data_IF_911363920837
#
_entry.id   IF_911363920837
#
_cell.length_a   1.000
_cell.length_b   1.000
_cell.length_c   1.000
_cell.angle_alpha   90.00
_cell.angle_beta   90.00
_cell.angle_gamma   90.00
#
_symmetry.space_group_name_H-M   'P 1'
#
loop_
_entity.id
_entity.type
_entity.pdbx_description
1 polymer ?
#
# COMPACT_ATOMS: atom_id res chain seq x y z
N UNK A 1 -14.98 -24.32 -21.54
CA UNK A 1 -14.61 -22.84 -21.89
C UNK A 1 -14.84 -22.81 -20.20
N UNK A 2 -15.48 -22.60 -19.46
CA UNK A 2 -15.83 -22.02 -18.09
C UNK A 2 -15.01 -22.20 -17.74
N UNK A 3 -14.23 -23.65 -17.09
CA UNK A 3 -12.95 -24.03 -16.21
C UNK A 3 -12.16 -23.69 -16.63
N UNK A 4 -11.55 -23.45 -17.92
CA UNK A 4 -10.40 -22.35 -18.04
C UNK A 4 -10.49 -21.01 -17.76
N UNK A 5 -11.58 -20.63 -17.77
CA UNK A 5 -11.65 -19.08 -17.46
C UNK A 5 -11.26 -18.79 -15.40
N UNK A 6 -12.33 -20.01 -14.89
CA UNK A 6 -12.29 -20.16 -13.39
C UNK A 6 -10.88 -20.23 -13.03
N UNK A 7 -10.44 -21.05 -13.68
CA UNK A 7 -8.74 -21.55 -13.74
C UNK A 7 -8.00 -20.20 -13.44
N UNK A 8 -8.06 -19.58 -14.52
CA UNK A 8 -7.21 -17.91 -14.90
C UNK A 8 -8.11 -17.32 -13.79
N UNK A 9 -8.80 -17.48 -13.62
CA UNK A 9 -9.47 -16.07 -12.25
C UNK A 9 -8.79 -16.42 -11.08
N UNK A 10 -8.71 -17.98 -10.71
CA UNK A 10 -8.42 -18.12 -9.27
C UNK A 10 -6.47 -17.92 -9.57
N UNK A 11 -6.19 -18.25 -10.74
CA UNK A 11 -4.64 -17.55 -11.06
C UNK A 11 -4.83 -16.09 -10.61
N UNK A 12 -5.27 -15.43 -11.30
CA UNK A 12 -5.08 -13.58 -11.01
C UNK A 12 -5.40 -13.56 -9.67
N UNK A 13 -6.28 -13.85 -9.22
CA UNK A 13 -6.41 -14.07 -7.33
C UNK A 13 -4.94 -14.50 -6.49
N UNK A 14 -4.41 -15.28 -6.73
CA UNK A 14 -2.78 -16.49 -5.97
C UNK A 14 -2.45 -14.58 -6.95
N UNK A 15 -1.92 -14.07 -7.90
CA UNK A 15 -0.94 -13.53 -8.37
C UNK A 15 -1.20 -12.29 -7.30
N UNK A 16 -2.47 -11.47 -7.28
CA UNK A 16 -2.69 -10.58 -6.05
C UNK A 16 -2.82 -10.65 -4.65
N UNK A 17 -2.94 -11.59 -4.31
CA UNK A 17 -2.51 -12.14 -2.76
C UNK A 17 -0.74 -11.86 -2.85
N UNK A 18 0.43 -12.83 -3.75
CA UNK A 18 1.75 -12.55 -3.55
C UNK A 18 2.16 -10.81 -3.78
N UNK A 19 1.25 -10.04 -5.11
CA UNK A 19 1.66 -9.02 -4.74
C UNK A 19 1.56 -8.28 -3.55
N UNK A 20 0.33 -8.63 -2.92
CA UNK A 20 -0.02 -7.89 -1.58
C UNK A 20 0.70 -8.34 -0.65
N UNK A 21 1.28 -9.09 -0.60
CA UNK A 21 2.36 -9.96 0.56
C UNK A 21 3.71 -9.11 0.20
N UNK A 22 4.02 -8.81 -1.01
CA UNK A 22 5.03 -8.32 -1.35
C UNK A 22 5.18 -6.67 -0.78
N UNK A 23 3.40 -6.20 -0.86
CA UNK A 23 3.63 -4.48 -0.53
C UNK A 23 3.99 -4.76 0.91
N UNK A 24 3.10 -5.34 1.38
CA UNK A 24 3.28 -5.43 3.02
C UNK A 24 4.58 -5.75 3.47
N UNK A 25 5.58 -6.66 2.85
CA UNK A 25 7.01 -6.70 3.05
C UNK A 25 7.48 -6.08 3.17
N UNK A 26 7.97 -5.13 1.52
CA UNK A 26 8.10 -3.90 2.19
C UNK A 26 8.37 -2.43 2.57
N UNK A 27 7.12 -2.37 3.16
CA UNK A 27 6.61 -1.40 3.88
C UNK A 27 7.16 -1.76 5.49
N UNK A 28 7.00 -3.19 5.98
CA UNK A 28 7.58 -3.74 7.23
C UNK A 28 8.90 -3.53 7.13
N UNK A 29 9.81 -3.93 6.08
CA UNK A 29 11.18 -3.54 5.89
C UNK A 29 11.16 -2.00 5.91
N UNK A 30 10.87 -1.09 5.38
CA UNK A 30 11.30 0.13 5.59
C UNK A 30 11.06 1.03 6.54
N UNK A 31 9.69 0.51 7.43
CA UNK A 31 9.36 0.95 9.15
C UNK A 31 10.44 0.66 9.73
N UNK A 32 10.86 -0.87 9.82
CA UNK A 32 12.05 -1.50 10.23
C UNK A 32 13.63 -0.99 10.54
N UNK A 33 13.78 -0.58 9.12
CA UNK A 33 14.95 0.35 8.61
C UNK A 33 14.98 1.48 9.31
N UNK A 34 13.70 2.69 9.40
CA UNK A 34 13.61 3.67 10.10
C UNK A 34 13.41 3.71 11.37
N UNK A 35 13.27 2.23 12.38
CA UNK A 35 12.88 2.72 14.26
C UNK A 35 14.13 2.16 13.83
N UNK A 36 15.07 1.31 13.40
CA UNK A 36 16.26 0.66 13.93
C UNK A 36 17.02 1.43 13.72
N UNK A 37 17.23 2.18 12.76
CA UNK A 37 18.49 2.82 11.89
C UNK A 37 19.27 1.99 11.20
N UNK A 38 19.23 0.88 10.72
CA UNK A 38 19.65 0.03 10.23
C UNK A 38 19.57 -0.02 8.61
N UNK A 39 20.49 0.69 8.10
CA UNK A 39 20.96 0.49 6.25
C UNK A 39 21.16 -0.44 5.41
N UNK A 40 21.11 -1.36 6.24
CA UNK A 40 20.90 -2.87 5.56
C UNK A 40 20.03 -3.27 5.29
N UNK A 41 18.89 -3.23 5.81
CA UNK A 41 17.71 -2.90 5.86
C UNK A 41 16.83 -2.62 4.92
N UNK A 42 17.15 -1.21 4.82
CA UNK A 42 16.49 -0.18 3.60
C UNK A 42 17.27 -0.37 2.18
N UNK A 43 18.69 -0.33 2.32
CA UNK A 43 19.19 -1.36 0.89
C UNK A 43 18.38 -2.85 0.53
N UNK A 44 17.57 -2.89 1.54
CA UNK A 44 16.96 -4.50 0.99
C UNK A 44 15.32 -3.98 0.23
N UNK A 45 14.72 -2.85 0.61
CA UNK A 45 13.82 -2.05 -0.10
C UNK A 45 13.60 -2.45 -1.89
N UNK A 46 14.69 -1.58 -2.51
CA UNK A 46 14.59 -1.16 -3.98
C UNK A 46 14.67 -2.87 -4.76
N UNK A 47 15.42 -3.98 -4.21
CA UNK A 47 15.26 -5.26 -4.99
C UNK A 47 13.28 -5.27 -4.79
N UNK A 48 13.00 -5.42 -4.02
CA UNK A 48 11.65 -5.82 -3.11
C UNK A 48 10.47 -4.64 -4.94
N UNK A 49 10.75 -3.94 -4.18
CA UNK A 49 9.80 -2.70 -5.09
C UNK A 49 9.93 -3.50 -6.27
N UNK A 50 11.21 -3.62 -7.18
CA UNK A 50 11.31 -4.34 -8.45
C UNK A 50 10.79 -5.40 -8.67
N UNK A 51 10.21 -6.01 -7.83
CA UNK A 51 9.61 -7.42 -7.68
C UNK A 51 7.94 -6.66 -7.92
N UNK A 52 7.39 -5.92 -7.41
CA UNK A 52 5.99 -5.53 -7.32
C UNK A 52 5.73 -4.99 -8.32
N UNK A 53 7.06 -4.13 -9.33
CA UNK A 53 6.64 -3.96 -10.60
C UNK A 53 6.71 -5.00 -11.90
N UNK A 54 7.28 -6.01 -11.31
CA UNK A 54 6.83 -6.94 -12.21
C UNK A 54 5.94 -7.82 -12.26
N UNK A 55 5.34 -8.21 -11.16
CA UNK A 55 4.11 -8.35 -10.54
C UNK A 55 3.09 -8.15 -11.11
N UNK A 56 3.31 -6.20 -11.48
CA UNK A 56 2.22 -5.57 -11.95
C UNK A 56 2.07 -5.74 -13.48
N UNK A 57 2.96 -5.67 -13.67
CA UNK A 57 3.42 -6.13 -15.54
C UNK A 57 2.73 -7.23 -15.88
N UNK A 58 2.91 -8.91 -14.82
CA UNK A 58 2.73 -9.92 -15.26
C UNK A 58 1.05 -10.30 -14.81
N UNK A 59 0.68 -9.46 -13.75
CA UNK A 59 -1.02 -9.39 -13.83
C UNK A 59 -1.40 -8.62 -14.91
N UNK A 60 -0.90 -7.84 -15.18
CA UNK A 60 -1.42 -6.89 -16.48
C UNK A 60 -1.71 -8.00 -17.44
N UNK A 61 -0.61 -8.34 -17.79
CA UNK A 61 -0.67 -9.13 -18.93
C UNK A 61 -1.39 -10.82 -18.69
N UNK A 62 -2.04 -10.81 -17.73
CA UNK A 62 -3.28 -11.93 -17.34
C UNK A 62 -4.35 -11.57 -17.73
N UNK A 63 -4.68 -10.00 -17.15
CA UNK A 63 -5.81 -9.28 -17.15
C UNK A 63 -6.23 -9.43 -18.70
N UNK A 64 -5.19 -9.07 -19.58
CA UNK A 64 -5.28 -8.91 -21.15
C UNK A 64 -5.93 -10.01 -21.90
N UNK A 65 -5.23 -11.23 -21.22
CA UNK A 65 -5.60 -12.34 -21.74
C UNK A 65 -6.73 -12.61 -21.80
N UNK A 66 -7.18 -12.72 -20.12
CA UNK A 66 -8.65 -13.26 -19.70
C UNK A 66 -9.60 -11.84 -20.65
N UNK A 67 -9.44 -10.73 -20.80
CA UNK A 67 -10.38 -10.16 -21.41
C UNK A 67 -10.43 -10.70 -23.05
N UNK A 68 -9.14 -10.87 -23.92
CA UNK A 68 -9.21 -10.68 -25.09
C UNK A 68 -9.86 -12.20 -25.55
N UNK A 69 -9.25 -13.65 -24.71
CA UNK A 69 -9.75 -14.77 -24.86
C UNK A 69 -11.12 -15.21 -24.46
N UNK A 70 -11.85 -15.10 -23.38
CA UNK A 70 -12.59 -15.58 -22.73
C UNK A 70 -13.95 -14.87 -22.68
N UNK A 71 -14.14 -13.90 -23.50
CA UNK A 71 -15.45 -13.00 -23.33
C UNK A 71 -16.02 -13.04 -22.15
N UNK A 72 -15.40 -12.50 -21.11
CA UNK A 72 -15.93 -12.31 -19.49
C UNK A 72 -18.02 -11.46 -19.60
N UNK A 73 -18.06 -12.10 -18.78
CA UNK A 73 -19.47 -11.67 -18.46
C UNK A 73 -19.78 -10.71 -17.74
N UNK A 74 -20.39 -9.82 -17.73
CA UNK A 74 -20.46 -8.41 -16.75
C UNK A 74 -19.93 -8.24 -15.66
N UNK A 75 -20.31 -8.68 -14.66
CA UNK A 75 -19.41 -9.24 -13.37
C UNK A 75 -18.01 -9.55 -13.27
N UNK A 76 -17.65 -10.89 -14.49
CA UNK A 76 -16.33 -11.06 -14.76
C UNK A 76 -15.28 -9.85 -15.03
N UNK A 77 -16.07 -9.27 -15.93
CA UNK A 77 -15.37 -8.11 -16.46
C UNK A 77 -15.06 -6.59 -15.48
N UNK A 78 -16.24 -6.29 -14.65
CA UNK A 78 -15.53 -5.68 -13.14
C UNK A 78 -14.51 -5.87 -12.48
N UNK A 79 -14.61 -7.49 -12.19
CA UNK A 79 -13.51 -7.91 -11.45
C UNK A 79 -12.10 -7.99 -12.23
N UNK A 80 -12.40 -8.14 -13.71
CA UNK A 80 -10.99 -7.55 -13.96
C UNK A 80 -10.14 -6.61 -13.93
N UNK A 81 -11.63 -5.25 -14.24
CA UNK A 81 -11.27 -4.05 -14.41
C UNK A 81 -10.58 -3.74 -13.05
N UNK A 82 -11.19 -3.92 -12.12
CA UNK A 82 -10.64 -3.41 -10.67
C UNK A 82 -9.38 -4.26 -10.75
N UNK A 83 -9.24 -5.25 -11.07
CA UNK A 83 -8.01 -5.97 -10.50
C UNK A 83 -6.76 -4.93 -11.35
N UNK A 84 -6.96 -4.32 -12.46
CA UNK A 84 -6.16 -3.67 -13.19
C UNK A 84 -6.03 -2.40 -12.55
N UNK A 85 -6.79 -1.92 -11.84
CA UNK A 85 -7.03 -0.46 -11.17
C UNK A 85 -5.82 -0.70 -10.14
N UNK A 86 -6.06 -1.70 -9.46
CA UNK A 86 -5.59 -1.94 -8.05
C UNK A 86 -3.91 -2.96 -8.14
N UNK A 87 -3.37 -3.03 -8.81
CA UNK A 87 -2.28 -3.23 -9.28
C UNK A 87 -1.54 -2.27 -9.53
N UNK A 88 -2.02 -1.06 -10.06
CA UNK A 88 -1.41 0.48 -10.33
C UNK A 88 -1.33 0.91 -8.69
N UNK A 89 -2.45 0.92 -8.00
CA UNK A 89 -2.03 1.49 -6.40
C UNK A 89 -1.34 0.48 -5.95
N UNK A 90 -1.36 -0.92 -6.27
CA UNK A 90 -0.28 -1.58 -5.47
C UNK A 90 1.43 -1.43 -5.51
N UNK A 91 1.38 -0.99 -6.65
CA UNK A 91 2.89 -0.25 -7.20
C UNK A 91 3.24 1.04 -6.56
N UNK A 92 2.13 1.90 -6.56
CA UNK A 92 2.56 3.01 -5.98
C UNK A 92 3.05 2.48 -4.22
N UNK A 93 2.22 1.62 -4.12
CA UNK A 93 2.70 1.48 -2.14
C UNK A 93 3.98 1.04 -2.22
N UNK A 94 4.96 0.46 -3.18
CA UNK A 94 5.63 -0.30 -3.54
C UNK A 94 6.93 0.95 -3.56
N UNK A 95 6.78 2.07 -4.65
CA UNK A 95 7.45 3.05 -4.98
C UNK A 95 7.43 3.86 -3.65
N UNK A 96 6.19 4.16 -2.82
CA UNK A 96 6.60 4.89 -1.06
C UNK A 96 7.21 4.54 -0.50
N UNK A 97 7.45 3.45 -0.53
CA UNK A 97 8.11 2.49 0.85
C UNK A 97 9.46 2.27 0.04
N UNK A 98 9.78 2.73 -1.08
CA UNK A 98 11.28 2.56 -1.47
C UNK A 98 11.69 4.60 -1.34
N UNK A 99 10.72 5.06 -1.25
CA UNK A 99 11.00 6.46 -1.24
C UNK A 99 11.31 6.86 0.43
N UNK A 100 10.67 5.77 1.64
CA UNK A 100 10.86 6.11 2.44
C UNK A 100 12.13 5.54 2.87
N UNK A 101 12.74 4.04 2.13
CA UNK A 101 14.11 3.37 2.53
C UNK A 101 15.04 4.61 1.76
N UNK A 102 14.83 5.34 0.40
CA UNK A 102 16.19 6.27 0.66
C UNK A 102 16.18 7.65 1.24
N UNK A 103 15.21 8.04 2.29
CA UNK A 103 15.36 8.86 3.52
C UNK A 103 16.11 8.40 4.22
N UNK A 104 15.87 6.86 4.62
CA UNK A 104 16.28 6.39 5.98
C UNK A 104 18.15 6.51 5.94
N UNK A 105 18.79 6.06 4.49
CA UNK A 105 19.77 5.62 4.25
C UNK A 105 20.68 7.12 4.55
N UNK A 106 20.22 8.46 4.60
CA UNK A 106 20.73 9.66 4.74
C UNK A 106 19.94 10.19 6.58
N UNK A 107 19.08 9.75 6.89
CA UNK A 107 18.52 10.03 8.32
C UNK A 107 19.88 9.78 9.45
N UNK A 108 19.68 10.74 9.98
CA UNK A 108 20.15 10.39 11.50
C UNK A 108 18.98 9.70 12.14
N UNK A 109 19.78 9.26 13.73
CA UNK A 109 19.01 8.40 14.60
C UNK A 109 17.21 9.50 14.79
N UNK A 110 16.17 8.42 14.68
CA UNK A 110 15.23 9.66 14.84
C UNK A 110 15.20 9.20 16.27
N UNK A 111 14.33 10.65 16.78
CA UNK A 111 14.27 10.39 17.88
C UNK A 111 13.20 9.59 18.50
N UNK A 112 13.28 8.53 19.56
CA UNK A 112 12.08 7.59 19.79
C UNK A 112 10.64 7.90 20.15
N UNK A 113 10.28 9.16 20.33
CA UNK A 113 8.95 9.59 20.03
C UNK A 113 8.48 9.26 18.94
N UNK A 114 9.03 9.99 17.80
CA UNK A 114 8.70 10.11 16.43
C UNK A 114 8.52 8.35 15.79
N UNK A 115 9.72 8.03 15.98
CA UNK A 115 9.37 6.11 15.49
C UNK A 115 8.78 5.50 16.08
N UNK A 116 8.49 5.80 17.45
CA UNK A 116 7.08 4.94 17.72
C UNK A 116 5.65 5.56 17.62
N UNK A 117 5.79 6.43 16.96
CA UNK A 117 4.16 6.92 16.06
C UNK A 117 4.22 6.27 14.34
N UNK A 118 5.76 6.66 13.86
CA UNK A 118 5.96 6.03 12.33
C UNK A 118 5.55 5.01 12.51
N UNK A 119 5.75 4.14 13.11
CA UNK A 119 5.55 2.50 13.47
C UNK A 119 4.38 2.27 13.41
N UNK A 120 3.51 2.91 14.32
CA UNK A 120 2.40 3.03 14.19
C UNK A 120 1.45 2.92 13.15
N UNK A 121 1.62 3.88 12.67
CA UNK A 121 1.27 4.08 11.50
C UNK A 121 1.69 3.33 9.95
N UNK A 122 2.78 2.90 10.47
CA UNK A 122 3.22 1.58 8.91
C UNK A 122 2.31 0.47 9.50
N UNK A 123 2.28 0.10 10.54
CA UNK A 123 1.18 -0.79 10.95
C UNK A 123 -0.21 -0.98 10.57
N UNK A 124 -0.78 0.04 10.29
CA UNK A 124 -1.87 0.30 10.32
C UNK A 124 -2.24 0.44 8.69
N UNK A 125 -1.01 1.79 8.22
CA UNK A 125 -1.75 1.15 6.69
C UNK A 125 -0.89 -0.21 6.24
N UNK A 126 -0.17 -1.38 6.40
CA UNK A 126 -0.15 -2.85 6.36
C UNK A 126 -1.21 -3.47 6.81
N UNK A 127 -2.13 -3.03 8.04
CA UNK A 127 -3.29 -3.58 7.99
C UNK A 127 -4.57 -2.92 6.95
N UNK A 128 -4.91 -1.89 6.60
CA UNK A 128 -5.45 -1.49 5.58
C UNK A 128 -4.98 -2.43 4.27
N UNK A 129 -3.66 -2.42 3.76
CA UNK A 129 -2.91 -3.14 2.22
C UNK A 129 -3.57 -4.29 2.41
N UNK A 130 -3.33 -5.62 3.35
CA UNK A 130 -3.59 -6.46 3.76
C UNK A 130 -5.19 -6.76 3.63
N UNK A 131 -6.15 -5.84 4.47
CA UNK A 131 -7.72 -5.69 4.35
C UNK A 131 -8.52 -5.75 2.86
N UNK A 132 -7.54 -4.49 2.06
CA UNK A 132 -8.20 -4.56 0.70
C UNK A 132 -7.75 -5.68 0.01
N UNK A 133 -6.50 -6.42 -0.36
CA UNK A 133 -6.82 -7.16 -1.17
C UNK A 133 -7.58 -8.78 -0.52
N UNK A 134 -7.46 -8.73 0.42
CA UNK A 134 -8.50 -10.35 0.98
C UNK A 134 -9.68 -9.63 0.58
N UNK A 135 -10.60 -8.33 0.64
CA UNK A 135 -11.90 -7.65 0.81
C UNK A 135 -12.12 -8.23 -0.78
N UNK A 136 -10.94 -7.35 -1.73
CA UNK A 136 -10.97 -8.27 -3.52
C UNK A 136 -11.37 -9.75 -3.53
N UNK A 137 -10.32 -10.71 -3.03
CA UNK A 137 -10.49 -11.98 -2.99
C UNK A 137 -11.53 -12.60 -2.46
N UNK A 138 -12.22 -12.10 -1.27
CA UNK A 138 -13.51 -12.77 -1.05
C UNK A 138 -14.66 -11.98 -1.43
N UNK A 139 -14.61 -11.11 -2.15
CA UNK A 139 -15.79 -10.05 -2.28
C UNK A 139 -16.57 -9.52 -1.79
N UNK A 140 -15.64 -8.93 -0.24
CA UNK A 140 -16.31 -8.83 1.08
C UNK A 140 -16.42 -7.02 0.58
N UNK A 141 -17.67 -7.01 0.37
CA UNK A 141 -17.80 -5.18 0.33
C UNK A 141 -17.86 -4.50 2.06
N UNK A 142 -18.03 -5.52 3.29
CA UNK A 142 -18.31 -4.68 4.28
C UNK A 142 -16.33 -4.95 5.02
N UNK A 143 -15.75 -5.59 4.56
CA UNK A 143 -14.22 -5.71 4.74
C UNK A 143 -13.41 -4.17 4.00
N UNK A 144 -14.29 -4.41 2.61
CA UNK A 144 -14.13 -2.88 2.16
C UNK A 144 -14.38 -1.59 2.50
N UNK A 145 -15.50 -1.53 3.20
CA UNK A 145 -15.99 -0.50 3.60
C UNK A 145 -15.60 -0.32 5.35
N UNK A 146 -14.51 -1.19 5.79
CA UNK A 146 -14.16 -1.29 7.01
C UNK A 146 -12.51 -0.61 6.84
N UNK A 147 -11.58 -0.95 5.32
CA UNK A 147 -10.54 -0.32 4.89
C UNK A 147 -10.54 1.14 4.55
N UNK A 148 -11.86 1.76 4.27
CA UNK A 148 -12.21 2.91 3.66
C UNK A 148 -12.09 4.01 5.46
N UNK A 149 -12.79 3.47 6.25
CA UNK A 149 -13.07 3.85 7.51
C UNK A 149 -11.79 3.72 8.33
N UNK A 150 -11.01 2.62 8.16
CA UNK A 150 -8.87 2.65 9.01
C UNK A 150 -8.17 3.94 8.67
N UNK A 151 -8.60 4.50 7.16
CA UNK A 151 -7.90 5.10 7.19
C UNK A 151 -8.18 6.91 7.86
N UNK A 152 -8.89 6.78 8.44
CA UNK A 152 -8.91 7.68 9.25
C UNK A 152 -7.97 7.81 10.85
N UNK A 153 -7.72 6.39 10.89
CA UNK A 153 -6.64 6.07 11.95
C UNK A 153 -5.21 6.47 11.46
N UNK A 154 -4.57 6.20 10.27
CA UNK A 154 -3.17 6.82 9.62
C UNK A 154 -3.49 8.17 9.38
N UNK A 155 -4.26 8.98 9.31
CA UNK A 155 -4.61 10.59 9.47
C UNK A 155 -4.21 11.41 10.71
N UNK A 156 -4.48 10.32 11.67
CA UNK A 156 -5.01 10.70 12.93
C UNK A 156 -3.21 10.40 13.39
N UNK A 157 -2.79 9.55 13.08
CA UNK A 157 -1.22 9.27 13.09
C UNK A 157 -0.14 10.45 12.53
N UNK A 158 -0.38 10.86 11.14
CA UNK A 158 -0.20 11.89 10.53
C UNK A 158 -0.02 12.97 11.39
N UNK A 159 -1.02 13.54 11.87
CA UNK A 159 -1.36 14.33 12.45
C UNK A 159 -0.66 14.94 14.09
N UNK A 160 -0.37 13.49 14.49
CA UNK A 160 0.08 13.12 15.89
C UNK A 160 1.86 13.46 15.58
N UNK A 161 2.24 12.63 14.38
CA UNK A 161 3.77 13.02 13.92
C UNK A 161 4.07 14.42 13.55
N UNK A 162 3.48 14.95 12.59
CA UNK A 162 3.23 16.26 12.66
C UNK A 162 3.59 17.32 13.89
N UNK A 163 2.33 17.33 14.66
CA UNK A 163 2.40 17.82 15.97
C UNK A 163 3.66 17.42 17.05
N UNK A 164 4.19 16.65 17.05
CA UNK A 164 5.56 16.30 17.44
C UNK A 164 6.61 16.51 17.16
N UNK A 165 6.88 16.59 15.64
CA UNK A 165 8.16 17.34 15.03
C UNK A 165 7.95 18.71 15.13
N UNK A 166 6.23 19.58 15.18
CA UNK A 166 6.78 20.98 15.40
C UNK A 166 7.28 21.56 16.77
N UNK A 167 6.98 20.40 17.94
CA UNK A 167 7.33 20.88 18.97
C UNK A 167 8.74 20.90 19.06
N UNK A 168 9.61 20.09 18.60
CA UNK A 168 10.80 19.81 18.35
C UNK A 168 11.23 21.04 17.81
N UNK A 169 10.76 21.20 16.55
CA UNK A 169 11.40 22.44 16.07
C UNK A 169 11.50 23.11 16.76
N UNK A 170 10.51 23.82 17.55
CA UNK A 170 10.62 25.03 18.39
C UNK A 170 10.96 25.00 19.63
N UNK A 171 11.73 23.73 20.09
CA UNK A 171 12.50 23.44 20.89
C UNK A 171 13.92 23.67 20.47
N UNK A 172 14.00 23.10 19.80
CA UNK A 172 15.45 23.27 18.70
C UNK A 172 15.43 23.48 17.61
N UNK A 173 16.02 24.73 16.94
CA UNK A 173 15.92 25.03 15.49
C UNK A 173 16.80 23.66 14.39
N UNK A 174 18.04 23.76 15.30
CA UNK A 174 18.89 23.08 14.14
C UNK A 174 18.38 21.49 14.27
N UNK A 175 17.25 20.75 14.75
CA UNK A 175 16.48 19.39 14.12
C UNK A 175 15.38 19.89 13.20
N UNK A 176 15.33 20.72 12.60
CA UNK A 176 14.29 21.18 11.92
C UNK A 176 14.74 20.28 10.35
N UNK A 177 15.67 19.90 9.80
CA UNK A 177 16.26 19.37 8.71
C UNK A 177 15.56 17.83 8.66
N UNK A 178 15.83 16.86 10.17
CA UNK A 178 15.34 15.57 10.13
C UNK A 178 13.58 15.43 11.05
N UNK A 179 13.53 16.94 11.02
CA UNK A 179 11.75 16.98 11.21
C UNK A 179 11.43 16.65 10.20
N UNK A 180 11.94 17.27 9.14
CA UNK A 180 11.55 17.71 7.49
C UNK A 180 11.39 16.15 6.84
N UNK A 181 12.55 15.73 7.14
CA UNK A 181 12.80 14.48 6.64
C UNK A 181 11.73 13.08 7.36
N UNK A 182 11.30 13.34 8.24
CA UNK A 182 10.45 12.42 8.93
C UNK A 182 8.91 12.89 8.69
N UNK A 183 8.61 14.03 8.49
CA UNK A 183 7.48 14.68 7.83
C UNK A 183 6.97 13.83 6.89
N UNK A 184 8.05 14.06 5.54
CA UNK A 184 8.19 13.43 4.32
C UNK A 184 8.31 11.59 4.20
N UNK A 185 8.32 10.89 5.22
CA UNK A 185 8.37 9.95 5.84
C UNK A 185 6.93 9.13 6.01
N UNK A 186 6.38 10.74 6.56
CA UNK A 186 4.78 10.41 7.77
C UNK A 186 4.30 10.18 6.16
N UNK A 187 4.36 11.62 5.30
CA UNK A 187 3.51 11.38 4.38
C UNK A 187 3.14 10.62 3.36
N UNK A 188 4.73 10.20 2.81
CA UNK A 188 4.67 8.94 2.12
C UNK A 188 3.63 7.65 2.88
N UNK A 189 4.43 7.16 4.34
CA UNK A 189 2.51 6.08 4.82
C UNK A 189 1.08 6.96 4.67
N UNK A 190 0.97 7.91 5.03
CA UNK A 190 -0.57 8.18 4.87
C UNK A 190 -0.64 7.79 3.41
N UNK A 191 -0.01 8.38 2.02
CA UNK A 191 -0.62 8.01 0.59
C UNK A 191 -0.17 6.68 0.76
N UNK A 192 0.84 5.68 1.23
CA UNK A 192 0.09 4.13 1.35
C UNK A 192 -1.27 4.20 1.87
N UNK A 193 -1.76 4.90 2.93
CA UNK A 193 -3.56 4.15 3.38
C UNK A 193 -3.91 5.02 1.75
N UNK A 194 -4.52 6.15 1.66
CA UNK A 194 -5.07 6.44 0.47
C UNK A 194 -4.68 5.14 -0.87
N UNK A 195 -3.77 4.78 -1.10
CA UNK A 195 -3.85 3.66 -2.05
C UNK A 195 -4.66 2.51 -1.06
N UNK A 196 -4.38 1.70 -0.20
CA UNK A 196 -5.17 1.03 0.28
C UNK A 196 -6.73 1.28 0.15
N UNK A 197 -7.22 2.51 0.30
CA UNK A 197 -8.49 2.97 0.05
C UNK A 197 -8.75 3.24 -1.45
N UNK A 198 -8.10 3.38 -1.99
CA UNK A 198 -7.97 3.67 -3.86
C UNK A 198 -8.65 1.84 -4.02
N UNK A 199 -7.63 1.01 -3.49
CA UNK A 199 -8.09 -0.82 -3.70
C UNK A 199 -9.24 -1.08 -3.06
N UNK A 200 -9.79 -0.51 -2.10
CA UNK A 200 -11.15 -0.89 -1.41
C UNK A 200 -12.33 -0.26 -2.17
N UNK A 201 -12.15 0.89 -2.82
CA UNK A 201 -13.02 1.24 -3.49
C UNK A 201 -13.31 0.62 -5.03
N UNK A 202 -12.03 0.26 -5.30
CA UNK A 202 -12.28 -0.63 -6.38
C UNK A 202 -13.06 -2.08 -6.13
N UNK A 203 -12.75 -2.41 -4.37
CA UNK A 203 -13.43 -3.90 -4.32
C UNK A 203 -15.26 -3.61 -4.25
N UNK A 204 -15.29 -2.68 -4.03
CA UNK A 204 -17.26 -1.96 -4.13
C UNK A 204 -17.22 -2.25 -4.93
N UNK A 205 -17.18 -1.56 -6.31
CA UNK A 205 -17.06 -0.88 -7.16
C UNK A 205 -17.18 -2.78 -8.35
N UNK A 206 -16.37 -3.58 -8.04
CA UNK A 206 -16.35 -4.69 -8.71
C UNK A 206 -17.87 -5.50 -8.21
N UNK A 207 -18.08 -5.77 -7.11
CA UNK A 207 -19.15 -6.44 -6.33
C UNK A 207 -20.71 -5.78 -6.79
N UNK A 208 -20.37 -4.38 -6.70
CA UNK A 208 -21.94 -3.30 -7.15
C UNK A 208 -21.93 -3.14 -8.37
N UNK A 209 -21.27 -2.56 -8.45
CA UNK A 209 -21.00 -2.15 -10.11
C UNK A 209 -21.12 -0.52 -10.25
N UNK A 210 -21.18 -0.17 -8.49
CA UNK A 210 -21.50 1.64 -8.51
C UNK A 210 -19.60 1.72 -8.49
N UNK A 211 -19.20 2.75 -8.70
CA UNK A 211 -18.74 3.87 -8.40
C UNK A 211 -18.93 4.44 -7.39
N UNK A 212 -18.53 5.19 -6.30
CA UNK A 212 -18.64 5.96 -5.81
C UNK A 212 -17.45 7.11 -5.71
N UNK A 213 -18.53 8.48 -6.69
CA UNK A 213 -17.84 9.43 -6.82
C UNK A 213 -16.82 10.17 -5.40
N UNK A 214 -15.90 10.09 -5.47
CA UNK A 214 -15.03 11.04 -4.35
C UNK A 214 -15.35 12.54 -4.39
#
# INVERSE_FOLDING_TARGET
>A
MRSRFDEQLACLHRELIEMGALCERVIALASRALTTGDRQLAEQVPPLDREIDRKERDIENLCLRLLLHQQPVAGDLRRISAALKMITDMERIGDQADDIAEIVLYLDVAPEESRALLRKMAEAAIGMVSSSVDAYVRQDVALAEKVIADDDTVDDYFEKVKQALIRRIADDPAEGGTALDLLMIAKYLERIGDHATNIAEWVEFSVTGVHKEG
#
